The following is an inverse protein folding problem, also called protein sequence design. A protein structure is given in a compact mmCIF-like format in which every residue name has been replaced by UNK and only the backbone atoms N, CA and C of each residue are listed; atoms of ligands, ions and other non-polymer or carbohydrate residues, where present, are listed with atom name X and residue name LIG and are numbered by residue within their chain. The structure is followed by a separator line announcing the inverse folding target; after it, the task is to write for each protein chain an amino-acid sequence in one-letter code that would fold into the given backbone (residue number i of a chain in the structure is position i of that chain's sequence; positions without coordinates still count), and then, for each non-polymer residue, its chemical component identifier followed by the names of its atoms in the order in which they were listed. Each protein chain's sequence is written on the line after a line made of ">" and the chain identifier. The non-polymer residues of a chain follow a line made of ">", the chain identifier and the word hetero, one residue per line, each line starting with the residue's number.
data_IF_801818442062
#
_entry.id   IF_801818442062
#
_cell.length_a   1.000
_cell.length_b   1.000
_cell.length_c   1.000
_cell.angle_alpha   90.00
_cell.angle_beta   90.00
_cell.angle_gamma   90.00
#
_symmetry.space_group_name_H-M   'P 1'
#
loop_
_entity.id
_entity.type
_entity.pdbx_description
1 polymer ?
#
# COMPACT_ATOMS: atom_id res chain seq x y z
N UNK A 1 -0.20 0.20 26.38
CA UNK A 1 -1.15 -0.02 25.20
C UNK A 1 -0.53 0.61 23.91
N UNK A 2 -0.32 -0.11 22.98
CA UNK A 2 0.12 0.68 21.55
C UNK A 2 -0.77 1.24 20.78
N UNK A 3 0.04 2.24 21.16
CA UNK A 3 -1.08 3.27 20.15
C UNK A 3 -0.52 3.71 18.82
N UNK A 4 -1.48 3.34 17.33
CA UNK A 4 -0.78 3.88 16.17
C UNK A 4 -0.98 5.38 15.76
N UNK A 5 0.06 5.84 15.49
CA UNK A 5 0.16 7.51 15.14
C UNK A 5 -0.26 7.65 13.74
N UNK A 6 -0.99 9.12 13.78
CA UNK A 6 -1.59 9.11 12.45
C UNK A 6 -0.47 9.01 11.22
N UNK A 7 -0.94 8.34 10.47
CA UNK A 7 -0.27 8.48 8.67
C UNK A 7 -1.04 8.48 7.38
N UNK A 8 -0.46 8.82 6.57
CA UNK A 8 -0.88 8.88 5.41
C UNK A 8 -0.45 8.61 4.08
N UNK A 9 -0.76 7.85 3.22
CA UNK A 9 0.28 7.39 1.85
C UNK A 9 -0.71 7.36 0.39
N UNK A 10 -0.07 8.44 -0.92
CA UNK A 10 -0.46 8.22 -2.14
C UNK A 10 -0.18 6.86 -2.26
N UNK A 11 -1.33 6.15 -3.26
CA UNK A 11 -1.58 5.10 -3.48
C UNK A 11 -1.22 5.29 -5.24
N UNK A 12 -1.42 6.00 -5.82
CA UNK A 12 -1.95 6.77 -7.12
C UNK A 12 -2.28 7.57 -7.74
N UNK A 13 -2.70 8.05 -8.85
CA UNK A 13 -2.07 6.81 -9.96
C UNK A 13 -0.13 7.18 -9.88
N UNK A 14 -0.44 6.23 -11.37
CA UNK A 14 1.37 6.14 -11.44
C UNK A 14 2.57 5.46 -9.87
N UNK A 15 2.30 4.61 -9.09
CA UNK A 15 2.40 4.32 -8.07
C UNK A 15 3.16 2.92 -8.20
N UNK A 16 3.32 1.91 -9.35
CA UNK A 16 3.81 1.04 -10.04
C UNK A 16 4.94 1.50 -10.95
N UNK A 17 4.94 2.76 -10.89
CA UNK A 17 6.05 3.70 -11.93
C UNK A 17 5.65 3.63 -13.59
N UNK A 18 4.50 3.28 -14.04
CA UNK A 18 4.15 3.38 -15.27
C UNK A 18 3.45 5.28 -15.26
N UNK A 19 4.39 5.52 -16.72
CA UNK A 19 3.93 7.11 -16.85
C UNK A 19 2.36 7.48 -16.95
N UNK A 20 2.05 8.62 -16.92
CA UNK A 20 0.67 9.20 -16.97
C UNK A 20 0.77 10.35 -17.68
N UNK A 21 -0.41 10.78 -18.49
CA UNK A 21 -0.43 11.40 -19.34
C UNK A 21 -1.27 13.09 -19.32
N UNK A 22 -0.42 14.08 -20.10
CA UNK A 22 -1.04 15.40 -18.88
C UNK A 22 -2.23 15.54 -18.70
N UNK A 23 -2.74 16.59 -18.11
CA UNK A 23 -4.48 17.39 -17.79
C UNK A 23 -5.12 16.59 -16.53
N UNK A 24 -6.03 16.77 -16.55
CA UNK A 24 -6.81 16.46 -14.70
C UNK A 24 -6.57 15.17 -14.87
N UNK A 25 -5.98 15.11 -13.59
CA UNK A 25 -6.07 13.25 -12.98
C UNK A 25 -6.54 13.92 -11.59
N UNK A 26 -6.40 12.66 -10.76
CA UNK A 26 -6.80 12.54 -9.21
C UNK A 26 -5.58 11.80 -8.60
N UNK A 27 -5.04 12.17 -7.86
CA UNK A 27 -4.40 11.51 -6.85
C UNK A 27 -5.25 10.68 -5.06
N UNK A 28 -5.36 9.49 -5.50
CA UNK A 28 -5.91 8.44 -4.28
C UNK A 28 -4.94 8.01 -2.88
N UNK A 29 -5.37 8.09 -2.36
CA UNK A 29 -4.38 7.49 -0.93
C UNK A 29 -5.45 7.19 0.00
N UNK A 30 -4.78 6.76 1.24
CA UNK A 30 -5.29 6.37 2.18
C UNK A 30 -4.77 6.75 3.70
N UNK A 31 -5.59 6.98 4.30
CA UNK A 31 -4.87 7.52 5.82
C UNK A 31 -5.36 6.89 7.20
N UNK A 32 -4.62 6.71 8.85
CA UNK A 32 -5.36 6.11 9.35
C UNK A 32 -4.47 6.35 10.69
N UNK A 33 -5.44 6.81 11.67
CA UNK A 33 -5.06 7.45 12.98
C UNK A 33 -5.56 6.39 14.08
N UNK A 34 -5.75 5.22 13.98
CA UNK A 34 -6.19 4.32 15.13
C UNK A 34 -7.48 4.85 15.71
N UNK A 35 -7.43 4.80 17.19
CA UNK A 35 -8.39 4.77 18.12
C UNK A 35 -9.02 6.93 18.31
N UNK A 36 -8.51 7.72 17.05
CA UNK A 36 -8.54 8.99 17.29
C UNK A 36 -8.99 9.73 15.73
N UNK A 37 -9.01 8.32 15.23
CA UNK A 37 -9.44 8.72 13.63
C UNK A 37 -8.58 9.61 13.15
N UNK A 38 -9.02 10.09 11.57
CA UNK A 38 -8.23 10.68 10.58
C UNK A 38 -9.76 12.24 10.58
N UNK A 39 -8.58 13.17 10.60
CA UNK A 39 -9.48 14.58 10.54
C UNK A 39 -9.69 15.10 9.61
N UNK A 40 -8.37 15.15 8.78
CA UNK A 40 -7.75 15.48 7.27
C UNK A 40 -6.99 15.27 7.21
N UNK A 41 -6.73 15.03 5.73
CA UNK A 41 -5.09 14.96 4.77
C UNK A 41 -4.68 16.09 3.82
N UNK A 42 -3.38 17.02 3.97
CA UNK A 42 -2.83 17.94 2.88
C UNK A 42 -2.21 17.08 2.24
N UNK A 43 -2.49 17.45 0.66
CA UNK A 43 -1.27 17.04 -0.24
C UNK A 43 -0.44 18.21 -0.65
N UNK A 44 0.48 17.81 -0.73
CA UNK A 44 1.49 19.05 -1.30
C UNK A 44 2.25 18.49 -2.71
N UNK A 45 2.22 19.22 -3.77
CA UNK A 45 3.09 19.36 -4.75
C UNK A 45 4.05 19.65 -5.55
N UNK A 46 4.72 20.68 -4.30
CA UNK A 46 5.86 21.37 -4.37
C UNK A 46 6.97 21.52 -3.43
N UNK A 47 6.98 20.16 -3.00
CA UNK A 47 7.80 19.74 -2.39
C UNK A 47 7.85 20.36 -0.98
N UNK A 48 7.36 20.42 -0.23
CA UNK A 48 6.54 20.79 1.23
C UNK A 48 6.26 22.29 1.20
N UNK A 49 6.33 23.11 -0.27
CA UNK A 49 5.90 24.62 0.46
C UNK A 49 4.71 24.88 0.36
N UNK A 50 3.91 24.18 -0.36
CA UNK A 50 2.53 24.56 -0.17
C UNK A 50 1.80 23.22 -0.13
N UNK A 51 0.36 23.49 1.24
CA UNK A 51 -0.42 22.09 1.42
C UNK A 51 -2.24 22.63 0.77
N UNK A 52 -2.58 21.69 0.45
CA UNK A 52 -3.90 21.63 -0.11
C UNK A 52 -4.49 20.37 0.48
N UNK A 53 -5.78 20.82 0.98
CA UNK A 53 -7.01 19.88 1.72
C UNK A 53 -7.48 19.11 0.64
N UNK A 54 -7.07 17.60 0.67
CA UNK A 54 -7.78 16.56 0.33
C UNK A 54 -9.16 16.37 0.39
N UNK A 55 -10.16 15.44 -0.06
CA UNK A 55 -11.29 15.52 0.10
C UNK A 55 -11.54 13.74 0.65
N UNK A 56 -11.56 13.86 1.96
CA UNK A 56 -11.95 12.44 2.07
C UNK A 56 -13.08 12.10 1.78
N UNK A 57 -12.83 10.33 1.09
CA UNK A 57 -13.94 9.71 0.40
C UNK A 57 -14.26 8.55 1.04
N UNK A 58 -15.38 8.03 0.29
CA UNK A 58 -16.66 6.67 1.13
C UNK A 58 -16.62 7.23 2.65
N UNK A 59 -17.90 6.21 3.43
CA UNK A 59 -17.88 6.36 4.19
C UNK A 59 -16.70 6.19 5.24
N UNK A 60 -17.01 6.73 6.11
CA UNK A 60 -16.39 6.76 7.57
C UNK A 60 -16.94 5.50 8.59
N UNK A 61 -15.65 4.61 8.58
CA UNK A 61 -16.54 3.03 8.95
C UNK A 61 -15.39 3.09 10.73
N UNK A 62 -15.42 4.53 11.14
CA UNK A 62 -15.04 4.75 12.69
C UNK A 62 -13.22 4.71 12.62
N UNK A 63 -13.08 5.44 13.88
CA UNK A 63 -11.73 5.73 14.21
C UNK A 63 -11.01 4.33 13.66
N UNK A 64 -10.78 3.13 14.02
CA UNK A 64 -10.16 2.11 13.73
C UNK A 64 -10.19 1.40 12.08
N UNK A 65 -10.68 2.35 11.51
CA UNK A 65 -10.86 2.01 10.18
C UNK A 65 -9.67 3.55 9.16
N UNK A 66 -9.39 2.66 8.35
CA UNK A 66 -8.35 3.53 7.10
C UNK A 66 -9.57 4.50 6.43
N UNK A 67 -9.35 5.75 6.19
CA UNK A 67 -10.02 6.66 5.04
C UNK A 67 -9.39 7.00 3.86
N UNK A 68 -10.38 6.51 3.03
CA UNK A 68 -9.27 7.25 1.43
C UNK A 68 -9.60 8.33 1.15
N UNK A 69 -8.85 9.12 0.57
CA UNK A 69 -8.83 10.53 -0.30
C UNK A 69 -8.85 10.75 -1.46
N UNK A 70 -8.82 11.71 -2.16
CA UNK A 70 -9.04 11.73 -3.24
C UNK A 70 -8.22 13.13 -3.13
N UNK A 71 -7.53 13.85 -4.35
CA UNK A 71 -7.21 15.13 -4.93
C UNK A 71 -6.96 14.94 -5.94
N UNK A 72 -7.38 16.30 -6.47
CA UNK A 72 -8.11 16.79 -8.07
C UNK A 72 -6.48 17.76 -8.31
N UNK A 73 -5.81 17.54 -9.49
CA UNK A 73 -4.60 18.25 -9.76
C UNK A 73 -5.11 17.84 -11.52
N UNK A 74 -3.62 19.14 -12.23
CA UNK A 74 -3.53 19.19 -13.24
C UNK A 74 -2.26 18.33 -13.39
N UNK A 75 -1.99 17.78 -14.30
CA UNK A 75 -0.54 16.59 -14.23
C UNK A 75 0.29 17.66 -15.70
N UNK A 76 1.61 18.23 -15.13
CA UNK A 76 2.33 18.76 -16.25
C UNK A 76 3.69 17.96 -16.46
N UNK A 77 3.37 17.97 -18.09
CA UNK A 77 4.92 17.11 -18.67
C UNK A 77 5.92 16.83 -17.40
N UNK A 78 6.89 15.66 -17.74
CA UNK A 78 7.72 15.83 -16.59
C UNK A 78 7.77 14.82 -15.45
N UNK A 79 8.43 14.83 -14.42
CA UNK A 79 8.54 14.01 -13.18
C UNK A 79 8.01 15.37 -11.80
N UNK A 80 7.12 14.45 -11.24
CA UNK A 80 6.68 15.44 -9.95
C UNK A 80 6.31 14.74 -9.06
N UNK A 81 6.86 15.42 -7.83
CA UNK A 81 6.92 14.49 -6.33
C UNK A 81 5.57 14.92 -5.99
N UNK A 82 4.62 14.11 -5.24
CA UNK A 82 3.41 14.78 -4.49
C UNK A 82 4.17 13.83 -3.23
N UNK A 83 3.68 14.40 -1.77
CA UNK A 83 3.42 14.07 -0.98
C UNK A 83 2.17 14.44 0.47
N UNK A 84 1.55 13.51 0.37
CA UNK A 84 0.53 13.48 1.67
C UNK A 84 1.23 13.66 3.24
N UNK A 85 -0.14 14.56 3.85
CA UNK A 85 0.33 14.51 5.16
C UNK A 85 -1.30 14.13 6.12
N UNK A 86 -1.43 13.38 7.00
CA UNK A 86 -2.88 13.47 8.00
C UNK A 86 -2.99 14.38 9.05
N UNK A 87 -3.86 14.78 9.51
CA UNK A 87 -4.06 15.06 11.24
C UNK A 87 -5.00 14.31 11.62
N UNK A 88 -4.76 13.85 12.87
CA UNK A 88 -5.94 13.15 13.40
C UNK A 88 -6.63 13.87 14.42
N UNK A 89 -8.02 13.44 15.02
CA UNK A 89 -8.97 14.26 15.54
C UNK A 89 -8.62 15.15 16.19
N UNK A 90 -7.41 15.06 16.93
CA UNK A 90 -6.53 15.11 18.67
C UNK A 90 -5.85 16.64 18.20
N UNK A 91 -5.49 16.40 16.74
CA UNK A 91 -5.03 17.66 16.12
C UNK A 91 -3.34 17.18 15.96
N UNK A 92 -2.96 16.06 15.94
CA UNK A 92 -1.64 15.31 16.06
C UNK A 92 -1.44 15.30 14.17
N UNK A 93 -0.41 15.49 13.88
CA UNK A 93 -0.07 15.80 12.19
C UNK A 93 1.18 14.78 12.15
N UNK A 94 0.83 13.95 10.86
CA UNK A 94 1.84 13.21 10.76
C UNK A 94 3.40 13.55 10.29
N UNK A 95 4.47 13.49 11.13
CA UNK A 95 5.91 13.84 11.12
C UNK A 95 6.37 13.77 9.62
N UNK A 96 7.13 15.22 9.00
CA UNK A 96 7.72 15.29 7.75
C UNK A 96 8.96 13.58 7.78
N UNK A 97 9.72 13.44 8.84
CA UNK A 97 10.51 12.26 9.09
C UNK A 97 10.04 11.31 9.90
N UNK A 98 10.51 9.86 9.55
CA UNK A 98 9.98 9.04 10.29
C UNK A 98 10.91 8.80 11.94
N UNK A 99 10.01 8.87 12.84
CA UNK A 99 10.23 8.41 14.25
C UNK A 99 10.34 7.24 14.61
N UNK A 100 11.56 6.32 14.44
CA UNK A 100 12.15 5.16 14.63
C UNK A 100 11.81 5.01 15.91
N UNK A 101 11.43 3.77 16.75
CA UNK A 101 11.77 3.48 17.66
C UNK A 101 12.92 1.90 17.36
N UNK A 102 13.64 1.66 19.06
CA UNK A 102 14.68 0.92 18.64
C UNK A 102 14.24 -0.65 18.10
N UNK A 103 12.70 -1.35 17.58
CA UNK A 103 12.56 -2.12 17.10
C UNK A 103 12.49 -1.91 15.39
N UNK A 104 12.43 -0.73 15.04
CA UNK A 104 12.48 -0.33 13.56
C UNK A 104 10.85 -0.02 13.35
N UNK A 105 9.77 -0.23 14.03
CA UNK A 105 8.23 -0.01 13.88
C UNK A 105 8.09 1.87 13.90
N UNK A 106 7.52 2.64 13.23
CA UNK A 106 7.27 3.78 13.74
C UNK A 106 7.10 4.50 12.44
N UNK A 107 7.77 3.89 11.03
CA UNK A 107 7.67 4.51 10.08
C UNK A 107 6.67 5.68 9.11
N UNK A 108 6.54 6.17 9.66
CA UNK A 108 5.25 7.22 9.75
C UNK A 108 6.03 8.48 9.13
N UNK A 109 6.76 8.76 8.55
CA UNK A 109 7.42 10.14 8.07
C UNK A 109 7.12 10.45 6.66
N UNK A 110 6.23 11.30 6.30
CA UNK A 110 5.15 11.29 5.09
C UNK A 110 6.62 11.59 3.74
N UNK A 111 7.63 12.17 3.94
CA UNK A 111 8.39 12.36 3.16
C UNK A 111 8.81 11.18 2.79
N UNK A 112 8.85 10.15 3.65
CA UNK A 112 8.99 9.27 2.64
C UNK A 112 8.21 8.26 2.27
N UNK A 113 6.89 8.51 2.45
CA UNK A 113 5.90 7.74 1.67
C UNK A 113 5.34 8.92 0.14
N UNK A 114 6.29 9.72 -0.11
CA UNK A 114 6.03 10.52 -1.00
C UNK A 114 5.75 9.57 -2.83
N UNK A 115 5.07 10.05 -3.29
CA UNK A 115 4.75 9.04 -4.85
C UNK A 115 5.45 10.27 -5.83
N UNK A 116 6.28 9.77 -6.68
CA UNK A 116 6.98 10.18 -8.03
C UNK A 116 6.18 9.88 -9.31
N UNK A 117 5.40 10.70 -9.94
CA UNK A 117 4.70 10.60 -11.16
C UNK A 117 5.66 10.99 -12.28
N UNK A 118 5.73 10.38 -13.39
CA UNK A 118 6.51 10.66 -14.45
C UNK A 118 5.58 10.76 -15.87
N UNK A 119 5.34 11.98 -16.05
CA UNK A 119 3.95 12.70 -17.33
C UNK A 119 4.52 12.86 -18.75
N UNK A 120 4.63 11.71 -19.53
CA UNK A 120 4.82 11.39 -21.16
C UNK A 120 3.80 12.18 -22.19
N UNK A 121 3.99 12.66 -22.79
CA UNK A 121 3.27 12.42 -24.02
C UNK A 121 2.84 12.11 -24.89
N UNK A 122 3.11 10.45 -24.73
CA UNK A 122 2.41 9.42 -25.05
C UNK A 122 2.48 8.32 -24.13
N UNK A 123 1.88 7.68 -24.16
CA UNK A 123 2.44 6.39 -23.59
C UNK A 123 3.01 5.23 -24.22
N UNK A 124 3.69 4.62 -23.40
CA UNK A 124 5.17 3.41 -24.36
C UNK A 124 3.77 2.32 -24.94
N UNK A 125 3.93 2.17 -26.12
CA UNK A 125 2.59 0.94 -26.32
C UNK A 125 3.24 -0.05 -25.81
N UNK A 126 1.90 -0.64 -25.22
CA UNK A 126 1.85 -1.79 -25.10
C UNK A 126 2.15 -2.99 -25.85
N UNK A 127 3.43 -3.86 -25.40
CA UNK A 127 3.30 -5.29 -26.42
C UNK A 127 3.67 -6.07 -25.26
N UNK A 128 2.26 -6.44 -25.28
CA UNK A 128 2.27 -7.96 -24.48
C UNK A 128 3.36 -8.88 -24.35
N UNK A 129 3.77 -9.08 -23.06
CA UNK A 129 4.70 -9.84 -22.81
C UNK A 129 4.09 -11.24 -23.20
N UNK A 130 5.14 -12.56 -23.88
CA UNK A 130 4.41 -13.67 -24.28
C UNK A 130 3.81 -14.37 -22.99
N UNK A 131 2.56 -14.90 -22.23
CA UNK A 131 2.10 -15.31 -21.44
C UNK A 131 3.06 -16.61 -21.64
N UNK A 132 4.36 -16.82 -20.44
CA UNK A 132 5.12 -18.08 -20.22
C UNK A 132 4.16 -19.32 -20.63
N UNK A 133 4.41 -20.18 -21.77
CA UNK A 133 3.47 -21.09 -22.01
C UNK A 133 3.79 -22.35 -21.11
N UNK A 134 2.66 -22.12 -20.29
CA UNK A 134 2.89 -23.36 -18.80
C UNK A 134 2.79 -24.53 -19.69
N UNK A 135 4.69 -25.06 -19.37
CA UNK A 135 4.59 -25.96 -19.53
C UNK A 135 4.02 -27.27 -19.12
N UNK A 136 3.20 -28.03 -19.98
CA UNK A 136 2.26 -28.96 -19.41
C UNK A 136 3.08 -30.16 -18.69
N UNK A 137 3.01 -30.00 -17.36
CA UNK A 137 3.08 -30.70 -15.95
C UNK A 137 2.50 -32.17 -16.75
N UNK A 138 3.31 -33.33 -17.01
CA UNK A 138 3.12 -34.61 -16.89
C UNK A 138 2.48 -34.94 -15.59
N UNK A 139 1.79 -35.06 -14.91
CA UNK A 139 0.62 -35.43 -13.70
C UNK A 139 1.40 -36.84 -13.63
N UNK A 140 2.76 -37.75 -13.21
CA UNK A 140 2.81 -38.34 -13.05
C UNK A 140 2.13 -38.88 -12.03
N UNK A 141 1.23 -40.01 -12.98
CA UNK A 141 0.04 -41.26 -12.04
C UNK A 141 1.17 -41.68 -11.10
N UNK A 142 0.46 -40.89 -9.59
CA UNK A 142 1.28 -41.79 -8.52
C UNK A 142 0.38 -42.96 -8.29
N UNK A 143 1.57 -44.24 -8.48
CA UNK A 143 0.93 -45.57 -8.05
C UNK A 143 0.12 -46.03 -6.89
N UNK A 144 -0.92 -46.51 -6.65
CA UNK A 144 -1.81 -46.30 -5.60
C UNK A 144 -1.20 -47.60 -5.04
N UNK A 145 0.28 -48.08 -4.92
CA UNK A 145 0.39 -49.53 -4.11
C UNK A 145 0.13 -49.29 -2.76
N UNK A 146 -0.96 -50.22 -2.25
CA UNK A 146 -1.38 -50.43 -0.80
C UNK A 146 -0.44 -50.77 -0.32
N UNK A 147 0.05 -50.06 1.32
CA UNK A 147 1.45 -49.78 2.11
C UNK A 147 0.76 -50.66 2.69
N UNK A 148 1.14 -52.27 2.94
CA UNK A 148 1.25 -53.18 3.47
C UNK A 148 1.88 -53.13 4.95
N UNK A 149 0.96 -52.56 6.26
CA UNK A 149 0.79 -52.10 7.26
C UNK A 149 1.49 -53.55 7.68
N UNK A 150 2.73 -53.65 8.68
CA UNK A 150 2.86 -55.25 9.29
C UNK A 150 2.71 -54.98 10.88
N UNK A 151 1.87 -55.64 11.07
CA UNK A 151 1.10 -55.68 12.38
C UNK A 151 2.52 -56.98 12.92
N UNK A 152 3.09 -55.98 13.93
CA UNK A 152 4.25 -56.72 14.96
C UNK A 152 3.78 -56.17 16.30
N UNK A 153 2.45 -57.32 16.58
CA UNK A 153 2.39 -57.55 17.94
C UNK A 153 3.36 -58.22 18.85
N UNK A 154 3.81 -57.38 19.87
CA UNK A 154 4.97 -57.65 20.81
C UNK A 154 3.95 -58.22 22.36
N UNK A 155 3.29 -59.26 22.22
CA UNK A 155 2.78 -59.82 23.49
C UNK A 155 3.97 -59.76 24.68
N UNK A 156 4.09 -58.98 25.81
CA UNK A 156 4.63 -58.59 26.64
C UNK A 156 3.78 -59.52 27.86
N UNK A 157 4.91 -60.86 28.22
CA UNK A 157 4.30 -61.65 29.32
C UNK A 157 4.27 -60.97 30.56
N UNK A 158 3.47 -61.13 31.41
CA UNK A 158 3.42 -60.64 32.83
C UNK A 158 4.30 -61.34 33.78
N UNK A 159 4.81 -60.86 34.74
CA UNK A 159 4.91 -61.33 36.27
C UNK A 159 4.83 -60.56 36.71
#
# INVERSE_FOLDING_TARGET
>A
MWRMDVKSRINGPGADGEPELPGRNYLYGVAFSGERGVNHVDVSSDNDTTWEAAELVGPDLGPDAWRTFKFELDLSLGKSRYVSRATDMAGDRQPRKRQENHRGYGNLGWEDAGLDINVVSELPKFVPTPKPAIASATVAVVDKTPIKLSANAKQGKGI
#
